data_IF_464413274719
#
_entry.id   IF_464413274719
#
_cell.length_a   1.000
_cell.length_b   1.000
_cell.length_c   1.000
_cell.angle_alpha   90.00
_cell.angle_beta   90.00
_cell.angle_gamma   90.00
#
_symmetry.space_group_name_H-M   'P 1'
#
loop_
_entity.id
_entity.type
_entity.pdbx_description
1 polymer ?
#
# COMPACT_ATOMS: atom_id res chain seq x y z
N UNK A 1 6.04 12.81 -1.20
CA UNK A 1 7.11 12.88 -2.34
C UNK A 1 7.58 13.95 -2.62
N UNK A 2 9.41 14.20 -2.58
CA UNK A 2 10.42 15.23 -2.46
C UNK A 2 10.04 14.84 -4.23
N UNK A 3 10.62 16.02 -4.44
CA UNK A 3 11.17 16.51 -5.60
C UNK A 3 12.04 15.76 -7.00
N UNK A 4 13.10 15.17 -5.62
CA UNK A 4 13.91 14.63 -5.97
C UNK A 4 13.76 13.11 -6.70
N UNK A 5 12.45 12.95 -5.94
CA UNK A 5 11.64 11.26 -5.93
C UNK A 5 11.30 10.77 -7.35
N UNK A 6 10.83 12.16 -8.14
CA UNK A 6 9.85 12.44 -9.52
C UNK A 6 10.99 11.45 -10.44
N UNK A 7 12.11 11.67 -10.26
CA UNK A 7 13.49 10.55 -11.05
C UNK A 7 13.50 9.28 -11.34
N UNK A 8 12.86 9.16 -9.51
CA UNK A 8 12.65 7.64 -9.27
C UNK A 8 11.33 6.50 -10.23
N UNK A 9 10.38 7.69 -9.93
CA UNK A 9 8.92 7.43 -10.14
C UNK A 9 8.75 7.34 -11.99
N UNK A 10 9.36 7.90 -12.35
CA UNK A 10 9.04 8.36 -13.91
C UNK A 10 10.24 8.09 -14.55
N UNK A 11 9.88 6.66 -15.27
CA UNK A 11 10.95 5.96 -16.49
C UNK A 11 10.99 6.82 -17.68
N UNK A 12 12.56 7.31 -17.90
CA UNK A 12 13.13 7.79 -18.70
C UNK A 12 12.73 9.13 -18.50
N UNK A 13 12.79 10.05 -17.14
CA UNK A 13 12.59 11.11 -16.96
C UNK A 13 13.90 12.29 -17.44
N UNK A 14 15.00 11.64 -17.45
CA UNK A 14 16.07 12.03 -18.13
C UNK A 14 16.17 12.47 -19.49
N UNK A 15 14.94 12.05 -20.23
CA UNK A 15 14.61 12.01 -22.28
C UNK A 15 13.86 12.80 -22.31
N UNK A 16 12.73 13.06 -21.06
CA UNK A 16 11.65 13.76 -21.31
C UNK A 16 11.83 15.20 -21.89
N UNK A 17 10.70 15.44 -22.84
CA UNK A 17 11.34 16.89 -23.12
C UNK A 17 10.75 17.63 -22.45
N UNK A 18 11.43 19.16 -22.54
CA UNK A 18 11.29 20.63 -21.65
C UNK A 18 9.69 20.62 -21.32
N UNK A 19 8.83 20.19 -22.53
CA UNK A 19 7.37 20.62 -22.18
C UNK A 19 6.43 19.56 -21.38
N UNK A 20 7.11 18.30 -21.79
CA UNK A 20 6.46 17.08 -20.49
C UNK A 20 7.37 17.36 -19.17
N UNK A 21 8.33 17.93 -19.08
CA UNK A 21 8.86 18.06 -17.78
C UNK A 21 8.25 19.27 -16.77
N UNK A 22 7.91 20.36 -17.74
CA UNK A 22 6.76 20.99 -17.24
C UNK A 22 5.30 20.82 -17.02
N UNK A 23 4.80 20.02 -17.76
CA UNK A 23 3.82 19.24 -17.38
C UNK A 23 3.65 18.40 -16.05
N UNK A 24 4.53 17.88 -15.80
CA UNK A 24 5.36 16.84 -14.81
C UNK A 24 5.45 17.71 -13.08
N UNK A 25 6.18 18.49 -13.54
CA UNK A 25 6.31 19.66 -12.52
C UNK A 25 5.27 20.61 -12.22
N UNK A 26 4.37 20.93 -12.76
CA UNK A 26 2.98 21.49 -12.99
C UNK A 26 2.21 20.81 -11.86
N UNK A 27 2.17 19.54 -12.54
CA UNK A 27 1.64 18.07 -11.59
C UNK A 27 1.97 17.78 -10.21
N UNK A 28 3.32 18.01 -9.94
CA UNK A 28 3.77 17.72 -8.73
C UNK A 28 3.74 18.58 -7.53
N UNK A 29 3.86 20.21 -8.18
CA UNK A 29 3.26 21.39 -7.56
C UNK A 29 2.24 21.08 -6.88
N UNK A 30 1.05 21.15 -7.66
CA UNK A 30 -0.59 21.45 -7.28
C UNK A 30 -0.40 20.10 -6.51
N UNK A 31 -0.35 18.30 -6.75
CA UNK A 31 -0.19 17.14 -5.83
C UNK A 31 0.25 17.02 -4.63
N UNK A 32 1.67 17.29 -4.45
CA UNK A 32 2.70 17.12 -3.30
C UNK A 32 2.74 18.74 -2.49
N UNK A 33 2.82 19.55 -3.11
CA UNK A 33 3.24 21.18 -3.22
C UNK A 33 2.05 21.89 -2.78
N UNK A 34 0.57 21.09 -3.03
CA UNK A 34 -0.30 21.91 -2.48
C UNK A 34 -1.00 23.17 -3.13
N UNK A 35 0.08 23.73 -3.78
CA UNK A 35 0.14 24.83 -4.87
C UNK A 35 -1.20 24.70 -5.77
N UNK A 36 -2.39 26.10 -5.66
CA UNK A 36 -3.67 25.34 -7.09
C UNK A 36 -3.16 26.15 -8.02
N UNK A 37 -2.17 26.83 -8.34
CA UNK A 37 -1.55 27.71 -9.61
C UNK A 37 0.13 27.59 -9.41
N UNK A 38 0.43 27.91 -10.48
CA UNK A 38 1.81 28.03 -11.06
C UNK A 38 2.50 29.15 -11.44
N UNK A 39 3.68 29.57 -11.13
CA UNK A 39 4.18 30.44 -11.68
C UNK A 39 5.21 30.10 -12.69
N UNK A 40 6.22 31.15 -13.23
CA UNK A 40 7.57 30.58 -14.12
C UNK A 40 8.48 30.57 -13.32
N UNK A 41 8.57 31.07 -12.06
CA UNK A 41 9.44 30.63 -10.73
C UNK A 41 9.26 29.33 -10.40
N UNK A 42 7.94 29.12 -10.04
CA UNK A 42 7.97 28.12 -9.39
C UNK A 42 8.38 26.54 -9.78
N UNK A 43 8.43 26.82 -11.28
CA UNK A 43 8.62 26.01 -12.16
C UNK A 43 10.36 25.84 -12.61
N UNK A 44 10.85 26.75 -12.57
CA UNK A 44 12.45 26.98 -12.77
C UNK A 44 12.69 26.79 -11.46
N UNK A 45 12.90 26.88 -9.86
CA UNK A 45 12.96 26.11 -9.19
C UNK A 45 13.22 24.88 -9.24
N UNK A 46 12.29 24.20 -9.80
CA UNK A 46 12.14 22.64 -10.23
C UNK A 46 13.08 22.30 -11.09
N UNK A 47 13.50 22.78 -11.81
CA UNK A 47 14.69 22.87 -12.84
C UNK A 47 16.58 22.99 -11.77
N UNK A 48 16.29 24.11 -11.04
CA UNK A 48 17.28 24.28 -10.58
C UNK A 48 17.43 23.27 -9.13
N UNK A 49 16.98 22.95 -8.56
CA UNK A 49 16.99 21.76 -7.60
C UNK A 49 17.19 20.77 -7.82
N UNK A 50 16.63 20.17 -8.79
CA UNK A 50 17.10 18.77 -9.85
C UNK A 50 18.76 18.81 -10.82
N UNK A 51 19.14 20.14 -10.85
CA UNK A 51 19.96 20.19 -11.71
C UNK A 51 19.83 20.82 -13.21
N UNK A 52 19.10 20.68 -14.07
CA UNK A 52 18.66 20.65 -15.27
C UNK A 52 18.61 22.18 -15.70
N UNK A 53 19.20 22.19 -16.97
CA UNK A 53 19.07 23.47 -17.89
C UNK A 53 17.84 23.99 -17.93
N UNK A 54 17.23 25.34 -17.45
CA UNK A 54 16.24 25.75 -17.72
C UNK A 54 15.81 26.26 -19.09
N UNK A 55 14.76 25.99 -19.63
CA UNK A 55 14.32 26.50 -21.00
C UNK A 55 13.84 27.77 -20.83
N UNK A 56 13.31 27.96 -22.23
CA UNK A 56 12.59 29.66 -22.12
C UNK A 56 10.84 28.76 -21.61
N UNK A 57 10.98 29.46 -20.24
CA UNK A 57 9.60 28.41 -19.56
C UNK A 57 8.99 29.57 -19.87
N UNK A 58 9.21 31.18 -20.20
CA UNK A 58 7.16 31.50 -20.55
C UNK A 58 7.02 31.64 -22.02
N UNK A 59 7.97 31.26 -22.58
CA UNK A 59 7.42 30.23 -24.54
C UNK A 59 6.66 29.51 -24.06
N UNK A 60 7.16 28.19 -23.70
CA UNK A 60 6.96 27.13 -23.65
C UNK A 60 5.92 26.88 -22.73
N UNK A 61 5.28 27.38 -21.32
CA UNK A 61 4.43 27.74 -21.01
C UNK A 61 3.13 28.35 -21.67
N UNK A 62 3.22 29.47 -22.04
CA UNK A 62 2.72 29.87 -23.40
C UNK A 62 1.74 28.83 -24.89
N UNK A 63 3.06 28.44 -25.10
CA UNK A 63 2.67 27.31 -26.33
C UNK A 63 1.82 25.96 -25.53
N UNK A 64 1.81 25.63 -24.52
CA UNK A 64 0.91 24.85 -23.65
C UNK A 64 -0.17 25.14 -23.10
N UNK A 65 -0.29 26.51 -22.93
CA UNK A 65 -1.78 27.00 -22.65
C UNK A 65 -2.66 27.35 -24.67
N UNK A 66 -1.74 27.72 -25.38
CA UNK A 66 -2.28 27.81 -26.73
C UNK A 66 -2.27 27.01 -27.77
N UNK A 67 -2.06 25.45 -27.03
CA UNK A 67 -2.37 24.69 -27.77
C UNK A 67 -4.03 24.17 -27.90
N UNK A 68 -4.38 23.26 -28.93
CA UNK A 68 -5.66 22.99 -29.57
C UNK A 68 -5.95 21.89 -29.29
N UNK A 69 -6.31 20.68 -28.20
CA UNK A 69 -7.22 21.23 -26.83
C UNK A 69 -5.60 21.57 -26.20
N UNK A 70 -6.05 22.53 -25.08
CA UNK A 70 -5.40 23.64 -24.36
C UNK A 70 -4.21 22.03 -23.24
N UNK A 71 -3.03 22.06 -22.81
CA UNK A 71 -2.79 21.44 -21.76
C UNK A 71 -2.61 21.92 -20.57
N UNK A 72 -2.07 23.44 -20.30
CA UNK A 72 -2.10 23.97 -19.37
C UNK A 72 -3.62 25.31 -19.73
N UNK A 73 -4.18 25.65 -18.70
CA UNK A 73 -5.05 26.66 -18.08
C UNK A 73 -4.57 27.58 -17.50
N UNK A 74 -4.68 28.64 -18.15
CA UNK A 74 -3.88 30.40 -17.82
C UNK A 74 -5.06 31.08 -17.07
N UNK A 75 -4.51 31.71 -16.29
CA UNK A 75 -5.12 32.71 -15.14
C UNK A 75 -4.62 33.94 -14.75
N UNK A 76 -5.22 35.01 -14.34
CA UNK A 76 -4.59 36.00 -13.77
C UNK A 76 -3.26 35.44 -12.70
N UNK A 77 -3.55 34.68 -11.64
CA UNK A 77 -2.85 33.95 -10.62
C UNK A 77 -1.62 33.21 -10.96
N UNK A 78 -1.60 32.85 -11.99
CA UNK A 78 -1.02 31.85 -12.93
C UNK A 78 -1.06 30.72 -13.87
N UNK A 79 -0.87 29.68 -14.14
CA UNK A 79 -1.07 28.38 -14.76
C UNK A 79 -1.70 26.85 -14.25
N UNK A 80 -2.10 26.14 -14.73
CA UNK A 80 -2.94 25.41 -13.84
C UNK A 80 -2.67 23.91 -15.01
N UNK A 81 -2.53 22.28 -14.48
CA UNK A 81 -2.86 21.14 -15.40
C UNK A 81 -4.48 21.62 -15.89
N UNK A 82 -4.65 21.44 -17.56
CA UNK A 82 -6.14 21.17 -17.79
C UNK A 82 -6.45 19.57 -17.49
N UNK A 83 -7.90 19.42 -17.50
CA UNK A 83 -7.89 18.67 -16.13
C UNK A 83 -7.84 16.94 -17.19
N UNK A 84 -8.40 16.99 -18.40
CA UNK A 84 -7.75 15.81 -19.02
C UNK A 84 -6.10 15.17 -18.70
N UNK A 85 -5.54 16.30 -18.72
CA UNK A 85 -3.79 16.20 -18.80
C UNK A 85 -3.72 16.10 -17.34
N UNK A 86 -4.35 16.78 -16.43
CA UNK A 86 -3.92 16.43 -15.09
C UNK A 86 -4.23 14.60 -14.68
N UNK A 87 -5.88 14.11 -15.25
CA UNK A 87 -5.86 12.75 -14.91
C UNK A 87 -4.83 11.60 -15.58
N UNK A 88 -4.49 11.88 -16.89
CA UNK A 88 -3.32 10.78 -17.43
C UNK A 88 -2.33 11.18 -16.02
N UNK A 89 -1.60 12.56 -15.40
CA UNK A 89 -0.93 12.30 -15.15
C UNK A 89 -0.89 12.12 -13.62
N UNK A 90 -2.49 11.66 -13.35
CA UNK A 90 -2.56 11.41 -11.68
C UNK A 90 -2.43 9.79 -12.20
N UNK A 91 -3.23 9.24 -13.12
CA UNK A 91 -3.23 7.88 -13.48
C UNK A 91 -1.45 7.29 -14.22
N UNK A 92 -1.15 8.08 -14.18
CA UNK A 92 0.47 7.48 -14.58
C UNK A 92 1.68 7.71 -13.37
N UNK A 93 1.01 8.61 -12.43
CA UNK A 93 2.29 9.03 -11.25
C UNK A 93 1.88 9.56 -10.24
N UNK A 94 0.20 9.56 -9.91
CA UNK A 94 -0.80 9.70 -8.53
C UNK A 94 -0.19 8.53 -7.92
N UNK A 95 -0.10 7.47 -8.03
CA UNK A 95 0.30 6.63 -7.21
C UNK A 95 1.91 6.75 -6.44
N UNK A 96 2.29 7.07 -5.53
CA UNK A 96 3.38 7.32 -4.85
C UNK A 96 4.54 6.14 -5.08
N UNK A 97 5.75 6.10 -5.19
CA UNK A 97 6.81 5.28 -5.18
C UNK A 97 6.46 3.90 -4.62
N UNK A 98 6.61 4.39 -3.45
CA UNK A 98 6.09 3.23 -2.21
C UNK A 98 4.54 2.64 -2.61
N UNK A 99 4.03 3.13 -3.14
CA UNK A 99 2.46 2.17 -3.87
C UNK A 99 3.14 1.28 -4.75
N UNK A 100 3.90 1.66 -5.79
CA UNK A 100 4.23 1.19 -6.91
C UNK A 100 4.72 -0.25 -6.36
N UNK A 101 5.75 -0.47 -5.39
CA UNK A 101 6.24 -1.57 -5.21
C UNK A 101 5.25 -2.41 -4.52
N UNK A 102 4.37 -2.09 -3.32
CA UNK A 102 3.49 -2.46 -3.02
C UNK A 102 2.31 -2.92 -4.24
N UNK A 103 1.89 -2.36 -5.17
CA UNK A 103 0.91 -2.24 -6.15
C UNK A 103 1.61 -3.20 -7.16
N UNK A 104 2.57 -2.99 -7.46
CA UNK A 104 3.79 -4.82 -8.43
C UNK A 104 3.31 -6.10 -7.51
N UNK A 105 3.57 -5.55 -6.09
CA UNK A 105 3.77 -6.89 -5.15
C UNK A 105 1.98 -7.49 -4.90
N UNK A 106 1.02 -6.63 -5.49
CA UNK A 106 0.15 -7.50 -5.18
C UNK A 106 -0.60 -7.51 -6.69
N UNK A 107 -0.31 -6.95 -7.52
CA UNK A 107 -0.58 -6.95 -9.29
C UNK A 107 -0.50 -8.60 -9.16
N UNK A 108 0.52 -9.20 -8.94
CA UNK A 108 0.66 -10.61 -8.98
C UNK A 108 0.44 -11.23 -8.10
N UNK A 109 -0.41 -10.80 -6.75
CA UNK A 109 -0.67 -11.67 -5.43
C UNK A 109 -2.25 -12.38 -5.87
N UNK A 110 -2.75 -11.57 -6.84
CA UNK A 110 -4.98 -12.08 -6.59
C UNK A 110 -4.31 -13.98 -7.38
N UNK A 111 -3.38 -13.74 -8.06
CA UNK A 111 -2.99 -15.76 -9.01
C UNK A 111 -2.46 -16.33 -8.22
N UNK A 112 -1.97 -16.19 -7.31
CA UNK A 112 -1.13 -16.38 -5.99
C UNK A 112 -2.02 -17.02 -4.69
N UNK A 113 -2.99 -16.56 -4.43
CA UNK A 113 -4.02 -16.42 -3.45
C UNK A 113 -4.98 -17.44 -3.90
N UNK A 114 -5.33 -18.67 -3.21
CA UNK A 114 -6.23 -19.48 -3.45
C UNK A 114 -7.89 -19.31 -3.59
N UNK A 115 -7.93 -18.47 -2.93
CA UNK A 115 -9.53 -18.29 -2.55
C UNK A 115 -10.02 -16.74 -3.31
N UNK A 116 -11.36 -17.04 -3.54
CA UNK A 116 -11.99 -15.86 -3.57
C UNK A 116 -12.24 -15.06 -2.72
N UNK A 117 -12.11 -15.23 -1.47
CA UNK A 117 -12.76 -14.21 -0.30
C UNK A 117 -11.77 -13.91 -0.13
N UNK A 118 -10.38 -14.40 -0.12
CA UNK A 118 -8.98 -13.81 0.51
C UNK A 118 -8.40 -12.67 -0.75
N UNK A 119 -9.09 -12.80 -1.78
CA UNK A 119 -8.92 -11.91 -2.90
C UNK A 119 -9.50 -10.71 -2.54
N UNK A 120 -10.65 -10.61 -2.06
CA UNK A 120 -11.67 -9.63 -1.59
C UNK A 120 -10.84 -8.83 -0.63
N UNK A 121 -10.31 -8.95 0.49
CA UNK A 121 -9.79 -8.81 1.51
C UNK A 121 -8.40 -7.99 1.27
N UNK A 122 -7.71 -8.62 0.33
CA UNK A 122 -6.48 -8.06 -0.29
C UNK A 122 -7.25 -6.55 -0.98
N UNK A 123 -7.94 -7.31 -1.77
CA UNK A 123 -8.27 -5.64 -2.71
C UNK A 123 -8.90 -4.85 -1.66
N UNK A 124 -9.70 -4.73 -0.82
CA UNK A 124 -9.98 -4.00 0.49
C UNK A 124 -8.91 -2.84 0.95
N UNK A 125 -7.65 -4.08 1.17
CA UNK A 125 -6.28 -3.61 1.78
C UNK A 125 -6.21 -2.07 1.09
N UNK A 126 -5.97 -2.82 0.17
CA UNK A 126 -5.76 -1.58 -1.50
C UNK A 126 -6.18 -0.29 -1.70
N UNK A 127 -7.20 -0.85 -1.36
CA UNK A 127 -8.57 0.09 -1.58
C UNK A 127 -8.44 1.24 -0.56
N UNK A 128 -8.60 0.57 0.96
CA UNK A 128 -8.03 1.45 1.95
C UNK A 128 -6.34 2.20 2.12
N UNK A 129 -5.40 1.59 1.40
CA UNK A 129 -4.14 2.22 1.52
C UNK A 129 -4.35 3.29 0.14
N UNK A 130 -5.26 3.40 -1.11
CA UNK A 130 -4.66 4.04 -1.95
C UNK A 130 -5.45 5.41 -1.48
N UNK A 131 -6.47 5.49 -0.98
CA UNK A 131 -7.04 6.82 -0.18
C UNK A 131 -6.91 6.93 1.12
N UNK A 132 -5.71 6.50 1.33
CA UNK A 132 -4.76 6.56 2.72
C UNK A 132 -5.24 6.70 4.10
N UNK A 133 -6.32 5.32 3.71
CA UNK A 133 -6.89 5.25 5.04
C UNK A 133 -5.97 3.96 5.62
N UNK A 134 -4.72 4.53 6.13
CA UNK A 134 -3.89 3.51 6.72
C UNK A 134 -4.07 2.61 7.67
N UNK A 135 -4.98 3.19 9.06
CA UNK A 135 -5.84 2.23 10.01
C UNK A 135 -6.19 1.05 9.44
N UNK A 136 -7.24 1.12 8.12
CA UNK A 136 -8.08 0.02 7.91
C UNK A 136 -6.97 -0.70 6.69
N UNK A 137 -5.97 -0.53 6.27
CA UNK A 137 -4.92 -0.90 5.26
C UNK A 137 -4.54 -2.16 6.43
N UNK A 138 -4.09 -1.75 7.76
CA UNK A 138 -3.37 -2.52 8.38
C UNK A 138 -4.73 -3.62 8.91
N UNK A 139 -5.46 -2.96 9.42
CA UNK A 139 -6.84 -4.26 9.41
C UNK A 139 -7.15 -5.34 8.60
N UNK A 140 -6.92 -4.74 7.08
CA UNK A 140 -7.24 -5.76 5.97
C UNK A 140 -6.70 -6.41 5.57
N UNK A 141 -5.56 -6.46 5.84
CA UNK A 141 -3.74 -7.06 5.40
C UNK A 141 -3.69 -8.22 6.53
N UNK A 142 -4.26 -7.48 7.79
CA UNK A 142 -4.09 -8.35 8.93
C UNK A 142 -5.57 -9.51 8.30
N UNK A 143 -6.71 -9.10 8.25
CA UNK A 143 -7.79 -10.03 8.10
C UNK A 143 -7.41 -10.97 7.05
N UNK A 144 -6.93 -10.47 5.83
CA UNK A 144 -6.68 -11.77 4.87
C UNK A 144 -5.26 -12.74 4.99
N UNK A 145 -4.38 -12.51 5.95
CA UNK A 145 -3.22 -13.01 6.71
C UNK A 145 -3.58 -14.06 7.52
N UNK A 146 -4.46 -13.55 8.92
CA UNK A 146 -5.31 -14.42 9.11
C UNK A 146 -5.95 -16.01 9.26
N UNK A 147 -7.34 -15.31 8.39
CA UNK A 147 -8.24 -15.83 7.44
C UNK A 147 -7.06 -16.95 6.68
N UNK A 148 -6.36 -16.73 5.62
CA UNK A 148 -5.61 -18.19 5.25
C UNK A 148 -4.85 -18.75 5.89
N UNK A 149 -4.48 -18.42 7.19
CA UNK A 149 -3.59 -19.03 7.98
C UNK A 149 -4.93 -19.84 8.57
N UNK A 150 -5.92 -19.48 9.15
CA UNK A 150 -6.67 -20.54 9.20
C UNK A 150 -7.26 -21.64 8.28
N UNK A 151 -7.57 -21.46 7.25
CA UNK A 151 -7.57 -21.93 5.87
C UNK A 151 -6.83 -22.76 5.92
N UNK A 152 -5.48 -22.60 6.28
CA UNK A 152 -4.27 -23.55 5.70
C UNK A 152 -4.45 -24.30 6.95
N UNK A 153 -4.28 -24.19 8.21
CA UNK A 153 -4.76 -25.21 9.46
C UNK A 153 -5.55 -26.40 9.01
N UNK A 154 -7.31 -25.47 8.94
CA UNK A 154 -8.11 -26.61 8.04
C UNK A 154 -7.92 -27.47 7.08
N UNK A 155 -6.73 -27.43 6.08
CA UNK A 155 -6.87 -27.68 4.64
C UNK A 155 -6.28 -29.29 4.95
N UNK A 156 -5.24 -29.71 6.24
CA UNK A 156 -4.31 -31.08 6.74
C UNK A 156 -4.80 -31.02 7.62
N UNK A 157 -5.30 -32.29 7.54
CA UNK A 157 -6.04 -33.21 8.70
C UNK A 157 -4.61 -33.49 9.82
N UNK A 158 -3.54 -33.75 9.29
CA UNK A 158 -2.54 -33.58 10.37
C UNK A 158 -1.76 -32.71 10.66
N UNK A 159 -2.19 -31.80 9.93
CA UNK A 159 -1.85 -30.49 10.67
C UNK A 159 -3.05 -30.12 11.15
N UNK A 160 -3.96 -29.73 11.89
CA UNK A 160 -5.66 -29.59 12.46
C UNK A 160 -5.40 -30.25 13.46
N UNK A 161 -4.92 -32.13 13.64
CA UNK A 161 -4.66 -32.93 14.80
C UNK A 161 -3.38 -31.89 15.10
N UNK A 162 -2.56 -31.61 14.89
CA UNK A 162 -1.51 -31.11 15.57
C UNK A 162 -1.89 -30.12 16.25
N UNK A 163 -2.20 -29.18 15.62
CA UNK A 163 -3.14 -28.12 16.52
C UNK A 163 -3.79 -28.47 17.69
N UNK A 164 -4.79 -28.92 17.38
CA UNK A 164 -5.43 -29.68 18.32
C UNK A 164 -5.60 -31.07 19.29
N UNK A 165 -4.25 -31.18 19.54
CA UNK A 165 -3.43 -31.42 20.47
C UNK A 165 -2.90 -30.60 21.57
N UNK A 166 -2.21 -29.60 20.97
CA UNK A 166 -1.99 -28.58 21.45
C UNK A 166 -2.76 -27.14 22.30
N UNK A 167 -4.28 -27.23 22.13
CA UNK A 167 -5.20 -26.67 22.49
C UNK A 167 -5.28 -26.30 24.39
N UNK A 168 -5.20 -28.07 24.89
CA UNK A 168 -5.32 -28.43 26.17
C UNK A 168 -4.15 -28.52 27.01
N UNK A 169 -2.83 -28.34 26.19
CA UNK A 169 -1.38 -28.36 26.88
C UNK A 169 -1.65 -26.68 27.09
N UNK A 170 -1.93 -25.86 26.01
CA UNK A 170 -1.26 -24.50 26.17
C UNK A 170 -2.51 -23.46 26.81
N UNK A 171 -4.28 -23.99 26.65
CA UNK A 171 -5.03 -23.36 27.27
C UNK A 171 -5.80 -24.67 28.08
N UNK A 172 -5.27 -25.16 29.39
CA UNK A 172 -5.97 -26.55 30.11
C UNK A 172 -7.79 -26.02 30.32
N UNK A 173 -8.14 -24.33 30.58
CA UNK A 173 -9.58 -24.29 30.94
C UNK A 173 -9.78 -23.98 29.26
N UNK A 174 -9.43 -24.54 28.28
CA UNK A 174 -10.45 -24.71 26.63
C UNK A 174 -10.81 -25.73 26.59
N UNK A 175 -11.99 -26.32 26.51
CA UNK A 175 -12.23 -27.25 26.29
C UNK A 175 -13.30 -26.82 24.92
N UNK A 176 -12.15 -26.51 23.73
CA UNK A 176 -12.14 -26.32 22.52
C UNK A 176 -11.92 -27.50 21.79
N UNK A 177 -12.65 -27.61 20.59
CA UNK A 177 -11.68 -28.46 19.66
C UNK A 177 -12.38 -28.00 18.20
N UNK A 178 -11.13 -27.57 17.40
CA UNK A 178 -11.20 -26.82 15.42
C UNK A 178 -11.47 -28.12 14.59
N UNK A 179 -13.12 -28.33 14.62
CA UNK A 179 -13.37 -29.08 13.00
C UNK A 179 -13.99 -28.06 11.53
N UNK A 180 -14.12 -27.24 12.33
CA UNK A 180 -15.04 -25.83 11.06
C UNK A 180 -14.07 -24.42 11.23
N UNK A 181 -14.09 -24.06 10.30
CA UNK A 181 -13.53 -22.62 10.87
C UNK A 181 -14.27 -21.57 11.82
N UNK A 182 -15.57 -21.75 12.11
CA UNK A 182 -16.37 -21.21 13.29
C UNK A 182 -15.84 -21.78 14.61
N UNK A 183 -15.46 -22.53 14.43
CA UNK A 183 -14.70 -23.05 15.65
C UNK A 183 -13.36 -21.91 16.53
N UNK A 184 -12.78 -21.40 15.58
CA UNK A 184 -11.74 -20.46 15.59
C UNK A 184 -12.28 -19.28 16.55
N UNK A 185 -13.87 -18.58 16.77
CA UNK A 185 -13.98 -17.86 17.39
C UNK A 185 -14.02 -18.41 18.87
N UNK A 186 -13.92 -19.52 19.27
CA UNK A 186 -13.58 -19.68 20.49
C UNK A 186 -12.84 -19.48 21.19
N UNK A 187 -11.30 -19.39 20.28
CA UNK A 187 -10.14 -18.53 20.43
C UNK A 187 -9.87 -16.75 20.18
N UNK A 188 -9.01 -16.49 21.01
CA UNK A 188 -8.16 -15.47 20.22
C UNK A 188 -7.38 -15.68 19.70
N UNK A 189 -7.70 -14.56 18.67
CA UNK A 189 -6.38 -14.48 17.52
C UNK A 189 -5.10 -14.82 17.95
N UNK A 190 -4.38 -14.16 19.09
CA UNK A 190 -3.51 -14.49 19.63
C UNK A 190 -3.39 -15.95 20.26
N UNK A 191 -3.82 -16.39 20.44
CA UNK A 191 -4.34 -17.88 21.50
C UNK A 191 -3.90 -18.88 20.47
N UNK A 192 -4.50 -18.78 18.87
CA UNK A 192 -4.25 -19.46 17.93
C UNK A 192 -2.86 -19.26 17.61
N UNK A 193 -2.02 -18.36 17.40
CA UNK A 193 -0.90 -17.79 16.69
C UNK A 193 0.30 -18.86 18.32
N UNK A 194 -0.29 -18.67 19.29
CA UNK A 194 0.91 -19.09 20.73
C UNK A 194 0.61 -20.82 20.19
N UNK A 195 -0.64 -21.39 20.41
CA UNK A 195 -1.25 -22.81 20.02
C UNK A 195 -0.19 -23.00 18.33
N UNK A 196 -0.32 -22.52 17.74
CA UNK A 196 0.08 -22.72 16.22
C UNK A 196 2.12 -22.98 16.82
N UNK A 197 2.47 -21.75 17.21
CA UNK A 197 4.10 -21.68 17.94
C UNK A 197 4.16 -23.25 18.53
N UNK A 198 3.51 -23.65 19.45
CA UNK A 198 3.47 -24.60 20.88
C UNK A 198 3.34 -25.96 19.92
N UNK A 199 2.54 -25.82 18.57
CA UNK A 199 2.32 -27.16 18.22
C UNK A 199 3.47 -27.54 16.70
N UNK A 200 5.21 -26.33 17.27
CA UNK A 200 5.79 -26.22 16.15
C UNK A 200 5.40 -26.33 14.29
N UNK A 201 4.14 -25.84 14.06
CA UNK A 201 3.95 -25.94 12.77
C UNK A 201 3.50 -24.52 11.88
N UNK A 202 4.05 -23.65 12.63
CA UNK A 202 4.91 -21.84 12.56
C UNK A 202 6.52 -22.04 12.75
N UNK A 203 7.56 -21.86 12.03
CA UNK A 203 8.66 -21.67 12.18
C UNK A 203 8.77 -19.92 13.29
N UNK A 204 9.60 -19.81 13.98
CA UNK A 204 9.91 -18.64 14.74
C UNK A 204 9.91 -17.08 14.10
N UNK A 205 10.13 -17.04 12.54
CA UNK A 205 10.14 -16.24 12.14
C UNK A 205 8.73 -15.82 11.64
N UNK A 206 7.96 -16.77 11.23
CA UNK A 206 6.46 -16.01 11.06
C UNK A 206 5.64 -15.68 12.49
N UNK A 207 5.94 -16.50 13.06
CA UNK A 207 5.62 -16.54 15.02
C UNK A 207 5.54 -15.10 15.53
N UNK A 208 6.97 -14.33 15.03
CA UNK A 208 7.25 -12.41 15.14
C UNK A 208 6.22 -12.08 14.64
N UNK A 209 6.70 -12.29 13.09
CA UNK A 209 5.61 -11.26 12.76
C UNK A 209 4.34 -11.18 12.97
N UNK A 210 3.44 -12.39 12.89
CA UNK A 210 2.29 -12.95 13.35
C UNK A 210 2.15 -11.55 14.64
N UNK A 211 2.70 -12.12 15.86
CA UNK A 211 2.29 -11.28 16.96
C UNK A 211 2.96 -10.04 16.53
N UNK A 212 4.06 -9.33 15.96
CA UNK A 212 3.96 -7.71 15.94
C UNK A 212 2.91 -7.07 15.06
N UNK A 213 2.58 -8.16 14.22
CA UNK A 213 1.30 -7.38 13.40
C UNK A 213 -0.19 -7.51 13.87
N UNK A 214 -0.55 -8.62 14.61
CA UNK A 214 -1.47 -8.56 15.67
C UNK A 214 -1.67 -7.30 16.92
N UNK A 215 -0.72 -7.06 17.11
CA UNK A 215 0.02 -6.05 18.06
C UNK A 215 -0.33 -4.50 17.54
N UNK A 216 0.30 -4.68 16.21
CA UNK A 216 0.10 -2.99 15.33
C UNK A 216 -1.40 -2.87 14.68
N UNK A 217 -2.01 -4.04 14.16
CA UNK A 217 -3.58 -4.74 13.91
C UNK A 217 -4.50 -3.98 15.45
N UNK A 218 -4.63 -4.41 16.39
CA UNK A 218 -4.95 -4.44 17.64
C UNK A 218 -5.21 -2.43 18.03
N UNK A 219 -3.93 -2.08 17.51
CA UNK A 219 -3.47 -0.26 18.29
C UNK A 219 -4.29 0.29 16.74
N UNK A 220 -4.32 -0.13 15.54
CA UNK A 220 -4.73 0.44 14.06
C UNK A 220 -6.43 0.71 14.68
N UNK A 221 -7.03 -0.58 14.97
CA UNK A 221 -8.42 -0.82 15.29
C UNK A 221 -9.03 -0.25 16.72
N UNK A 222 -8.02 -0.06 17.52
CA UNK A 222 -8.67 0.84 18.58
C UNK A 222 -8.85 2.49 18.46
N UNK A 223 -10.11 3.09 19.06
CA UNK A 223 -9.65 4.80 18.54
C UNK A 223 -8.59 5.19 19.85
N UNK A 224 -7.41 5.97 18.83
CA UNK A 224 -6.82 6.21 19.92
C UNK A 224 -5.86 7.40 19.45
N UNK A 225 -5.02 8.35 20.02
CA UNK A 225 -4.38 9.57 19.16
C UNK A 225 -2.94 8.94 18.11
N UNK A 226 -3.21 7.78 18.17
CA UNK A 226 -2.15 7.32 17.58
C UNK A 226 -2.29 7.42 15.90
N UNK A 227 -1.31 7.79 14.95
CA UNK A 227 -1.13 8.09 13.78
C UNK A 227 -0.33 7.15 13.09
N UNK A 228 -1.00 6.23 12.60
CA UNK A 228 -0.49 5.21 11.04
C UNK A 228 0.14 5.84 10.02
N UNK A 229 1.07 5.68 9.93
CA UNK A 229 2.08 6.35 8.55
C UNK A 229 1.68 5.24 7.34
N UNK A 230 1.96 5.93 6.15
CA UNK A 230 2.25 5.07 4.80
C UNK A 230 3.35 3.89 5.28
N UNK A 231 4.18 4.21 5.19
CA UNK A 231 5.61 3.42 5.44
C UNK A 231 4.89 1.89 6.53
N UNK A 232 4.42 2.51 7.52
CA UNK A 232 3.66 1.41 8.43
C UNK A 232 2.71 0.35 7.87
N UNK A 233 1.70 1.15 7.15
CA UNK A 233 0.71 -0.11 6.08
C UNK A 233 1.35 -0.91 5.15
N UNK A 234 2.47 -0.19 4.60
CA UNK A 234 3.21 -0.94 3.58
C UNK A 234 3.80 -2.03 4.34
N UNK A 235 4.32 -1.67 5.59
CA UNK A 235 5.67 -3.04 5.92
C UNK A 235 4.44 -3.52 6.67
N UNK A 236 3.18 -3.63 7.55
CA UNK A 236 1.94 -5.11 7.55
C UNK A 236 1.60 -5.24 6.10
N UNK A 237 1.44 -4.53 4.85
CA UNK A 237 1.00 -5.44 3.56
C UNK A 237 2.38 -6.33 2.98
N UNK A 238 3.06 -6.03 3.35
CA UNK A 238 4.57 -6.63 2.92
C UNK A 238 5.05 -7.49 3.84
N UNK A 239 5.00 -7.71 4.94
CA UNK A 239 5.32 -8.86 5.75
C UNK A 239 4.40 -9.89 6.12
N UNK A 240 3.15 -9.64 6.11
CA UNK A 240 1.79 -10.59 5.98
C UNK A 240 1.94 -11.28 5.01
N UNK A 241 1.61 -10.73 3.47
CA UNK A 241 1.83 -11.16 2.41
C UNK A 241 2.62 -11.98 2.13
N UNK A 242 4.30 -12.02 2.42
CA UNK A 242 5.39 -12.49 1.64
C UNK A 242 5.66 -13.68 2.65
N UNK A 243 5.41 -13.34 4.12
CA UNK A 243 5.92 -14.24 4.95
C UNK A 243 4.91 -15.33 5.68
N UNK A 244 3.38 -14.62 5.61
CA UNK A 244 2.60 -15.63 6.16
C UNK A 244 1.87 -16.51 4.72
N UNK A 245 1.21 -15.50 3.61
CA UNK A 245 0.34 -15.74 2.80
C UNK A 245 1.12 -16.63 1.82
N UNK A 246 1.90 -16.13 0.96
CA UNK A 246 2.86 -16.96 0.11
C UNK A 246 3.67 -18.06 0.74
N UNK A 247 3.96 -18.11 1.95
CA UNK A 247 4.64 -19.17 2.93
C UNK A 247 3.71 -20.24 3.16
N UNK A 248 2.71 -19.83 3.53
CA UNK A 248 1.63 -21.35 3.76
C UNK A 248 0.95 -21.46 2.89
N UNK A 249 1.21 -22.19 1.78
CA UNK A 249 0.84 -23.22 0.79
C UNK A 249 -0.02 -24.39 1.30
#
# INVERSE_FOLDING_TARGET
MQLEDLKRVVPGFQELSHPERIKLFTWYLHTYAGRERVDIDSIRRCYEQLHYGVPNLARDMARLAERRPPELLKDATGYRLEARVREVFDGKYGYAPSSIAVANLLADLPSQVPGADQSDFLREALNCYRVKSFRSAIVMAWNLAYDHMLRWLLADATRLHTFNQRIPIRYPKKQVRIVTFDDFEDLKESEVVEIASSAGLLNSGVIKILDKELKRRNSAAHPSPTVFTQYQAEDSITDLVNNVVLRLR
#
